data_IF_131062635597
#
_entry.id   IF_131062635597
#
_cell.length_a   1.000
_cell.length_b   1.000
_cell.length_c   1.000
_cell.angle_alpha   90.00
_cell.angle_beta   90.00
_cell.angle_gamma   90.00
#
_symmetry.space_group_name_H-M   'P 1'
#
loop_
_entity.id
_entity.type
_entity.pdbx_description
1 polymer ?
#
# COMPACT_ATOMS: atom_id res chain seq x y z
N UNK A 1 17.85 18.55 -51.07
CA UNK A 1 18.44 18.32 -50.09
C UNK A 1 17.37 18.44 -49.37
N UNK A 2 17.18 16.85 -48.65
CA UNK A 2 15.88 16.32 -47.32
C UNK A 2 16.38 16.65 -46.43
N UNK A 3 16.56 17.76 -45.35
CA UNK A 3 17.01 18.05 -43.76
C UNK A 3 16.27 16.73 -43.02
N UNK A 4 17.37 15.88 -42.50
CA UNK A 4 16.68 14.84 -41.26
C UNK A 4 16.71 15.60 -39.98
N UNK A 5 15.28 15.55 -40.11
CA UNK A 5 15.52 16.14 -38.35
C UNK A 5 15.28 14.51 -37.49
N UNK A 6 16.32 13.99 -36.75
CA UNK A 6 16.12 13.44 -36.07
C UNK A 6 15.31 13.48 -34.87
N UNK A 7 14.00 13.22 -34.62
CA UNK A 7 13.45 13.24 -33.48
C UNK A 7 14.06 12.12 -32.43
N UNK A 8 14.94 12.49 -31.47
CA UNK A 8 15.36 11.50 -30.55
C UNK A 8 13.87 11.10 -29.85
N UNK A 9 13.26 9.91 -30.50
CA UNK A 9 12.17 9.38 -29.51
C UNK A 9 13.20 8.49 -28.60
N UNK A 10 13.44 8.46 -27.39
CA UNK A 10 13.62 7.92 -26.57
C UNK A 10 12.56 7.51 -25.57
N UNK A 11 12.83 6.16 -26.52
CA UNK A 11 11.80 5.21 -26.03
C UNK A 11 12.25 4.37 -24.80
N UNK A 12 12.23 4.89 -23.37
CA UNK A 12 12.32 4.22 -22.78
C UNK A 12 11.85 3.10 -22.44
N UNK A 13 12.41 1.75 -22.74
CA UNK A 13 11.81 0.32 -23.12
C UNK A 13 11.98 0.11 -21.16
N UNK A 14 10.89 0.07 -20.70
CA UNK A 14 10.80 -0.77 -19.83
C UNK A 14 9.53 -1.46 -19.78
N UNK A 15 9.74 -2.79 -19.07
CA UNK A 15 8.98 -3.84 -19.57
C UNK A 15 7.64 -4.20 -19.08
N UNK A 16 6.80 -4.91 -19.75
CA UNK A 16 5.55 -5.57 -18.85
C UNK A 16 5.37 -4.93 -17.46
N UNK A 17 3.93 -4.96 -16.83
CA UNK A 17 3.46 -4.52 -15.88
C UNK A 17 4.31 -5.76 -14.32
N UNK A 18 5.45 -5.48 -14.14
CA UNK A 18 5.85 -6.14 -12.69
C UNK A 18 4.46 -5.72 -12.07
N UNK A 19 3.55 -6.87 -11.37
CA UNK A 19 2.58 -6.45 -10.13
C UNK A 19 3.26 -6.01 -9.15
N UNK A 20 3.10 -4.50 -8.92
CA UNK A 20 3.28 -3.71 -7.73
C UNK A 20 2.61 -4.54 -6.36
N UNK A 21 3.65 -4.84 -5.68
CA UNK A 21 3.39 -5.42 -4.26
C UNK A 21 3.07 -4.73 -2.91
N UNK A 22 3.56 -3.08 -3.31
CA UNK A 22 3.06 -2.29 -2.16
C UNK A 22 2.55 -1.45 -3.08
N UNK A 23 2.05 0.24 -2.08
CA UNK A 23 0.84 1.02 -2.58
C UNK A 23 1.93 2.51 -3.16
N UNK A 24 3.32 2.11 -2.75
CA UNK A 24 4.01 3.27 -3.58
C UNK A 24 4.46 3.11 -4.73
N UNK A 25 4.81 1.70 -4.80
CA UNK A 25 4.55 1.28 -6.38
C UNK A 25 3.49 1.29 -7.10
N UNK A 26 2.66 1.04 -6.70
CA UNK A 26 1.50 1.54 -7.68
C UNK A 26 1.54 2.79 -7.93
N UNK A 27 1.50 3.87 -7.35
CA UNK A 27 1.14 5.13 -7.43
C UNK A 27 2.55 5.60 -8.25
N UNK A 28 3.74 5.34 -8.50
CA UNK A 28 4.97 5.38 -9.15
C UNK A 28 4.63 4.77 -10.72
N UNK A 29 3.88 3.48 -10.43
CA UNK A 29 3.43 2.96 -11.94
C UNK A 29 2.56 3.87 -12.71
N UNK A 30 1.48 4.36 -11.74
CA UNK A 30 0.08 5.20 -12.08
C UNK A 30 1.01 6.52 -12.57
N UNK A 31 1.80 7.26 -11.99
CA UNK A 31 2.55 8.50 -12.58
C UNK A 31 3.09 8.12 -13.77
N UNK A 32 4.16 7.13 -13.82
CA UNK A 32 4.68 7.09 -14.88
C UNK A 32 3.89 6.64 -16.41
N UNK A 33 3.18 5.86 -16.15
CA UNK A 33 2.38 5.25 -17.02
C UNK A 33 0.98 6.90 -17.59
N UNK A 34 0.56 7.64 -16.82
CA UNK A 34 -0.05 8.49 -17.20
C UNK A 34 0.62 9.53 -17.78
N UNK A 35 1.94 10.02 -17.52
CA UNK A 35 2.67 10.26 -18.30
C UNK A 35 2.95 9.95 -19.72
N UNK A 36 3.57 8.97 -19.70
CA UNK A 36 3.49 7.96 -20.93
C UNK A 36 2.32 8.45 -22.03
N UNK A 37 1.30 7.97 -21.39
CA UNK A 37 -0.29 8.41 -22.30
C UNK A 37 -0.24 9.36 -22.47
N UNK A 38 0.34 10.42 -21.48
CA UNK A 38 0.11 12.31 -22.01
C UNK A 38 0.83 12.35 -23.29
N UNK A 39 1.98 12.10 -23.24
CA UNK A 39 2.92 12.26 -24.25
C UNK A 39 2.53 11.53 -25.79
N UNK A 40 1.74 10.08 -25.46
CA UNK A 40 1.98 9.74 -26.31
C UNK A 40 0.12 10.43 -27.44
N UNK A 41 -0.77 11.17 -26.78
CA UNK A 41 -1.75 11.89 -26.84
C UNK A 41 -1.21 13.11 -27.74
N UNK A 42 0.05 13.73 -27.07
CA UNK A 42 0.10 14.74 -27.58
C UNK A 42 1.26 14.52 -28.89
N UNK A 43 1.52 13.00 -28.98
CA UNK A 43 2.60 13.10 -30.42
C UNK A 43 1.43 12.68 -31.88
N UNK A 44 -0.22 12.14 -31.09
CA UNK A 44 -1.19 11.76 -31.68
C UNK A 44 -0.87 13.35 -32.32
N UNK A 45 -2.05 14.05 -31.45
CA UNK A 45 -2.58 15.57 -31.92
C UNK A 45 -1.78 15.92 -32.80
N UNK A 46 -0.49 16.34 -32.37
CA UNK A 46 0.60 16.47 -33.25
C UNK A 46 0.75 15.92 -34.98
N UNK A 47 0.41 14.61 -34.40
CA UNK A 47 0.63 13.59 -35.95
C UNK A 47 -0.64 14.26 -36.92
N UNK A 48 -1.93 14.56 -36.35
CA UNK A 48 -2.81 14.92 -37.11
C UNK A 48 -2.71 15.99 -37.83
N UNK A 49 -2.56 17.22 -36.59
CA UNK A 49 -2.02 18.54 -37.45
C UNK A 49 -0.80 18.72 -38.70
N UNK A 50 0.13 17.94 -38.45
CA UNK A 50 0.88 17.70 -39.86
C UNK A 50 0.34 17.09 -40.84
N UNK A 51 -0.30 15.97 -40.47
CA UNK A 51 -1.34 15.37 -41.62
C UNK A 51 -2.24 16.30 -42.40
N UNK A 52 -3.18 17.27 -41.24
CA UNK A 52 -4.69 17.93 -41.98
C UNK A 52 -3.71 19.33 -42.75
N UNK A 53 -1.91 19.82 -42.84
CA UNK A 53 -1.40 20.63 -42.92
C UNK A 53 -0.87 20.44 -43.97
N UNK A 54 -1.07 18.85 -44.66
CA UNK A 54 -0.43 18.32 -45.88
C UNK A 54 1.38 18.26 -45.42
N UNK A 55 1.85 18.09 -44.38
CA UNK A 55 2.82 18.45 -43.65
C UNK A 55 4.10 16.78 -43.33
N UNK A 56 3.28 16.07 -42.87
CA UNK A 56 3.22 14.69 -42.63
C UNK A 56 4.25 13.81 -43.64
N UNK A 57 5.20 13.17 -43.02
CA UNK A 57 6.12 12.23 -43.45
C UNK A 57 5.40 10.64 -44.26
N UNK A 58 5.98 10.85 -45.44
CA UNK A 58 5.41 9.41 -46.41
C UNK A 58 5.36 8.36 -45.22
N UNK A 59 5.20 7.97 -44.43
CA UNK A 59 5.59 6.78 -42.91
C UNK A 59 4.35 7.14 -42.13
N UNK A 60 3.52 8.11 -42.26
CA UNK A 60 2.97 8.69 -40.92
C UNK A 60 1.42 7.51 -40.69
N UNK A 61 1.09 7.09 -41.55
CA UNK A 61 0.09 5.73 -41.02
C UNK A 61 0.44 4.79 -40.22
N UNK A 62 1.44 4.11 -40.58
CA UNK A 62 2.17 3.50 -39.61
C UNK A 62 2.38 3.77 -38.25
N UNK A 63 3.27 4.95 -37.91
CA UNK A 63 3.26 5.59 -36.93
C UNK A 63 1.83 6.64 -36.17
N UNK A 64 0.59 6.61 -36.72
CA UNK A 64 -0.48 6.77 -36.28
C UNK A 64 -1.11 5.56 -35.78
N UNK A 65 -0.95 4.30 -36.62
CA UNK A 65 -1.41 3.37 -36.08
C UNK A 65 -0.49 2.63 -34.97
N UNK A 66 0.52 2.78 -34.66
CA UNK A 66 0.60 2.26 -33.22
C UNK A 66 0.83 3.30 -32.64
N UNK A 67 0.79 4.49 -32.10
CA UNK A 67 0.58 5.51 -31.61
C UNK A 67 -0.86 5.41 -30.91
N UNK A 68 -1.59 4.59 -31.68
CA UNK A 68 -3.44 4.87 -31.30
C UNK A 68 -3.30 3.53 -30.54
N UNK A 69 -2.81 2.89 -31.31
CA UNK A 69 -2.70 0.70 -30.07
C UNK A 69 -2.07 1.38 -29.17
N UNK A 70 -1.11 2.02 -28.59
CA UNK A 70 0.03 2.10 -27.86
C UNK A 70 -0.66 3.13 -26.74
N UNK A 71 -1.58 3.83 -26.77
CA UNK A 71 -2.18 4.95 -26.70
C UNK A 71 -3.53 3.93 -25.69
N UNK A 72 -4.26 3.37 -26.55
CA UNK A 72 -5.13 2.59 -25.77
C UNK A 72 -4.77 1.69 -24.89
N UNK A 73 -3.74 0.63 -25.18
CA UNK A 73 -3.27 0.30 -24.11
C UNK A 73 -2.83 0.76 -22.84
N UNK A 74 -2.44 2.06 -22.95
CA UNK A 74 -1.78 2.35 -21.54
C UNK A 74 -2.88 3.03 -21.10
N UNK A 75 -3.90 3.02 -21.50
CA UNK A 75 -5.33 3.81 -20.78
C UNK A 75 -6.43 2.79 -20.50
N UNK A 76 -6.02 1.17 -20.99
CA UNK A 76 -6.29 0.15 -20.14
C UNK A 76 -5.77 -0.56 -18.94
N UNK A 77 -3.78 -0.25 -19.30
CA UNK A 77 -3.81 -0.32 -18.08
C UNK A 77 -3.74 0.61 -16.88
N UNK A 78 -3.91 1.84 -17.12
CA UNK A 78 -3.98 3.13 -15.93
C UNK A 78 -5.73 2.74 -15.30
N UNK A 79 -6.80 2.32 -16.40
CA UNK A 79 -7.64 1.86 -15.09
C UNK A 79 -7.74 1.08 -14.40
N UNK A 80 -6.73 -0.09 -15.02
CA UNK A 80 -6.62 -1.43 -13.96
C UNK A 80 -5.98 -0.76 -12.38
N UNK A 81 -4.81 0.08 -13.33
CA UNK A 81 -3.91 0.43 -11.58
C UNK A 81 -4.61 1.14 -10.62
N UNK A 82 -5.66 1.99 -11.30
CA UNK A 82 -6.66 3.01 -10.65
C UNK A 82 -7.62 2.49 -10.08
N UNK A 83 -8.25 1.30 -10.66
CA UNK A 83 -9.15 0.36 -10.08
C UNK A 83 -8.86 -0.51 -8.74
N UNK A 84 -7.37 -0.79 -8.86
CA UNK A 84 -6.59 -1.60 -7.76
C UNK A 84 -6.20 -0.77 -6.78
N UNK A 85 -5.87 0.45 -6.81
CA UNK A 85 -5.32 1.70 -6.23
C UNK A 85 -6.67 2.18 -5.16
N UNK A 86 -8.02 2.21 -5.76
CA UNK A 86 -9.33 2.55 -5.59
C UNK A 86 -9.75 1.94 -4.11
N UNK A 87 -9.23 0.71 -4.19
CA UNK A 87 -9.84 -0.94 -3.15
C UNK A 87 -8.50 -0.45 -2.10
N UNK A 88 -7.79 0.08 -2.02
CA UNK A 88 -6.41 -0.16 -1.31
C UNK A 88 -6.69 0.83 -0.17
N UNK A 89 -6.80 0.29 1.31
CA UNK A 89 -7.09 1.29 2.56
C UNK A 89 -6.01 2.19 3.03
N UNK A 90 -6.58 3.23 2.95
CA UNK A 90 -5.25 4.50 3.06
C UNK A 90 -5.41 4.78 4.46
N UNK A 91 -6.26 4.91 5.22
CA UNK A 91 -6.67 5.18 6.38
C UNK A 91 -7.50 4.53 7.08
N UNK A 92 -7.49 4.11 8.34
CA UNK A 92 -8.54 4.12 9.69
C UNK A 92 -8.37 4.65 10.64
N UNK A 93 -9.52 4.72 11.15
CA UNK A 93 -10.06 5.56 12.58
C UNK A 93 -10.76 4.40 13.56
N UNK A 94 -9.82 4.53 14.84
CA UNK A 94 -10.88 3.76 15.94
C UNK A 94 -11.27 4.81 16.84
N UNK A 95 -12.37 5.18 17.57
CA UNK A 95 -12.96 5.03 18.82
C UNK A 95 -12.63 4.05 20.06
N UNK A 96 -12.05 4.60 21.14
CA UNK A 96 -11.47 3.61 21.92
C UNK A 96 -12.81 3.68 23.17
N UNK A 97 -13.71 4.49 22.80
CA UNK A 97 -14.65 4.58 23.95
C UNK A 97 -15.96 3.32 23.73
N UNK A 98 -15.87 3.22 22.52
CA UNK A 98 -16.42 1.90 21.67
C UNK A 98 -16.26 0.81 21.19
N UNK A 99 -15.03 0.44 21.00
CA UNK A 99 -14.22 -0.17 20.11
C UNK A 99 -14.62 -0.49 18.65
N UNK A 100 -15.09 0.52 18.02
CA UNK A 100 -15.47 0.55 16.64
C UNK A 100 -14.99 1.53 15.72
N UNK A 101 -15.09 1.78 14.70
CA UNK A 101 -14.23 2.83 13.64
C UNK A 101 -14.79 2.30 12.20
N UNK A 102 -13.99 3.08 10.94
CA UNK A 102 -14.12 3.25 9.67
C UNK A 102 -12.62 2.85 9.19
N UNK A 103 -12.71 2.34 7.98
CA UNK A 103 -11.85 2.19 7.10
C UNK A 103 -11.86 2.95 6.05
N UNK A 104 -10.67 4.10 5.32
CA UNK A 104 -11.34 4.51 4.22
C UNK A 104 -9.73 4.16 3.02
N UNK A 105 -10.65 3.78 2.12
CA UNK A 105 -9.77 3.48 0.63
C UNK A 105 -9.27 4.92 -0.29
N UNK A 106 -7.81 4.67 -0.76
CA UNK A 106 -8.01 5.70 -1.34
C UNK A 106 -8.95 6.24 -2.74
N UNK A 107 -10.02 5.31 -2.93
CA UNK A 107 -11.16 6.00 -3.69
C UNK A 107 -12.02 6.33 -2.40
N UNK A 108 -12.04 6.87 -1.58
CA UNK A 108 -12.58 7.57 -0.48
C UNK A 108 -13.72 6.53 0.05
N UNK A 109 -13.83 5.26 -0.32
CA UNK A 109 -15.12 4.45 0.26
C UNK A 109 -14.82 4.09 1.53
N UNK A 110 -15.70 4.51 2.73
CA UNK A 110 -15.67 4.15 3.96
C UNK A 110 -16.77 2.91 4.11
N UNK A 111 -15.76 1.95 4.59
CA UNK A 111 -16.22 1.30 5.74
C UNK A 111 -16.43 0.17 6.95
N UNK A 112 -16.74 0.31 7.91
CA UNK A 112 -17.52 -0.02 9.03
C UNK A 112 -15.95 -0.98 9.64
N UNK A 113 -15.92 -0.95 11.06
CA UNK A 113 -14.60 -1.74 11.40
C UNK A 113 -15.15 -1.71 13.26
N UNK A 114 -15.05 -3.02 13.17
CA UNK A 114 -15.51 -3.12 14.99
C UNK A 114 -14.27 -4.36 15.37
N UNK A 115 -13.60 -3.91 16.37
CA UNK A 115 -12.56 -4.59 16.93
C UNK A 115 -13.36 -5.65 17.99
N UNK A 116 -12.81 -6.70 18.03
CA UNK A 116 -12.54 -7.77 18.63
C UNK A 116 -12.20 -7.95 20.34
N UNK A 117 -11.60 -6.73 20.15
CA UNK A 117 -10.98 -6.21 21.83
C UNK A 117 -11.13 -5.28 22.33
N UNK A 118 -11.69 -4.36 23.17
CA UNK A 118 -11.43 -3.26 23.81
C UNK A 118 -10.18 -3.19 23.71
N UNK A 119 -10.03 -1.78 22.93
CA UNK A 119 -8.34 -1.18 22.61
C UNK A 119 -8.33 -0.23 24.15
N UNK A 120 -7.31 -0.22 24.66
CA UNK A 120 -6.83 0.67 26.06
C UNK A 120 -5.69 1.32 25.80
N UNK A 121 -5.61 1.69 26.72
CA UNK A 121 -3.93 3.02 27.06
C UNK A 121 -3.60 2.02 27.90
N UNK A 122 -2.13 1.75 28.19
CA UNK A 122 -1.44 1.46 29.35
C UNK A 122 -1.27 2.02 30.05
N UNK A 123 -0.95 1.61 31.84
CA UNK A 123 -0.53 2.72 32.79
C UNK A 123 0.89 3.84 32.06
N UNK A 124 1.42 3.22 31.66
CA UNK A 124 2.94 4.23 30.53
C UNK A 124 2.90 4.89 29.56
N UNK A 125 1.09 5.00 29.41
CA UNK A 125 0.50 5.81 27.82
C UNK A 125 0.75 5.11 26.69
N UNK A 126 1.44 3.88 26.82
CA UNK A 126 1.54 2.78 25.31
C UNK A 126 -0.19 3.01 24.49
N UNK A 127 -0.47 2.63 23.49
CA UNK A 127 -1.71 2.72 22.93
C UNK A 127 -1.82 0.60 22.84
N UNK A 128 -2.72 0.08 23.09
CA UNK A 128 -2.43 -1.43 23.22
C UNK A 128 -4.16 -1.88 22.19
N UNK A 129 -3.61 -2.63 20.96
CA UNK A 129 -4.63 -3.14 20.69
C UNK A 129 -4.64 -4.55 20.62
N UNK A 130 -5.54 -5.20 20.59
CA UNK A 130 -5.44 -6.97 20.54
C UNK A 130 -4.51 -7.13 19.09
N UNK A 131 -3.78 -8.70 19.09
CA UNK A 131 -3.32 -8.72 17.92
C UNK A 131 -3.86 -9.06 16.52
N UNK A 132 -4.93 -9.69 17.19
CA UNK A 132 -5.81 -10.20 15.84
C UNK A 132 -6.66 -8.88 14.82
N UNK A 133 -6.78 -7.85 15.98
CA UNK A 133 -7.53 -6.92 15.77
C UNK A 133 -6.19 -5.67 14.65
N UNK A 134 -5.38 -5.34 14.73
CA UNK A 134 -4.51 -5.35 14.16
C UNK A 134 -4.01 -5.98 13.43
N UNK A 135 -4.00 -6.88 12.79
CA UNK A 135 -3.63 -7.92 12.17
C UNK A 135 -4.62 -7.41 11.07
N UNK A 136 -5.72 -8.04 11.09
CA UNK A 136 -7.21 -7.30 9.98
C UNK A 136 -6.72 -5.83 9.78
N UNK A 137 -6.45 -4.49 10.66
CA UNK A 137 -6.27 -3.19 10.17
C UNK A 137 -5.41 -3.18 8.89
N UNK A 138 -4.51 -4.44 9.16
CA UNK A 138 -3.20 -4.41 8.19
C UNK A 138 -3.63 -5.49 7.13
N UNK A 139 -5.03 -5.93 6.71
CA UNK A 139 -5.20 -6.64 5.85
C UNK A 139 -4.43 -8.49 5.82
N UNK A 140 -3.81 -8.83 7.07
CA UNK A 140 -3.38 -9.82 7.10
C UNK A 140 -4.54 -10.99 7.81
N UNK A 141 -4.33 -11.77 6.90
CA UNK A 141 -5.70 -12.80 7.61
C UNK A 141 -5.07 -14.04 8.59
N UNK A 142 -5.60 -14.27 9.07
CA UNK A 142 -5.72 -15.50 10.18
C UNK A 142 -4.51 -16.62 10.25
N UNK A 143 -4.58 -17.07 9.50
CA UNK A 143 -3.63 -18.18 8.77
C UNK A 143 -1.69 -17.89 8.64
N UNK A 144 -1.94 -16.26 8.37
CA UNK A 144 -0.77 -15.43 8.69
C UNK A 144 -0.03 -14.98 10.09
N UNK A 145 -1.27 -15.23 11.01
CA UNK A 145 -0.98 -14.62 12.20
C UNK A 145 -0.53 -16.62 13.45
N UNK A 146 0.25 -16.64 13.68
CA UNK A 146 1.01 -17.89 14.68
C UNK A 146 1.20 -17.83 15.93
N UNK A 147 0.62 -18.35 16.69
CA UNK A 147 0.81 -18.55 18.28
C UNK A 147 1.45 -19.66 18.84
N UNK A 148 3.16 -19.55 19.28
CA UNK A 148 3.99 -20.29 19.96
C UNK A 148 3.74 -20.42 21.41
N UNK A 149 3.99 -21.80 21.66
CA UNK A 149 3.75 -21.74 23.29
C UNK A 149 4.76 -22.27 23.82
N UNK A 150 5.47 -21.78 25.24
CA UNK A 150 6.70 -22.39 26.14
C UNK A 150 5.89 -23.87 26.49
N UNK A 151 7.15 -24.07 27.32
CA UNK A 151 6.92 -25.32 28.07
C UNK A 151 5.66 -25.78 28.88
N UNK A 152 5.22 -24.45 29.25
CA UNK A 152 3.99 -24.69 30.39
C UNK A 152 2.52 -24.59 29.39
N UNK A 153 2.49 -24.65 28.45
CA UNK A 153 1.88 -24.00 27.23
C UNK A 153 1.56 -22.87 27.50
N UNK A 154 1.61 -21.73 27.68
CA UNK A 154 1.44 -20.85 27.35
C UNK A 154 2.08 -20.09 26.38
N UNK A 155 1.27 -19.00 26.24
CA UNK A 155 1.73 -18.13 24.86
C UNK A 155 3.03 -17.69 25.04
N UNK A 156 4.07 -18.02 24.28
CA UNK A 156 5.19 -17.13 24.62
C UNK A 156 6.07 -16.06 23.75
N UNK A 157 5.61 -16.51 22.27
CA UNK A 157 5.72 -15.84 21.10
C UNK A 157 4.50 -15.70 20.35
N UNK A 158 4.88 -14.53 19.61
CA UNK A 158 3.93 -14.40 18.39
C UNK A 158 4.91 -14.13 17.42
N UNK A 159 3.89 -14.46 15.55
CA UNK A 159 3.77 -14.27 14.11
C UNK A 159 3.35 -13.77 13.70
N UNK A 160 3.67 -13.19 12.97
CA UNK A 160 3.08 -12.29 11.79
C UNK A 160 3.69 -11.81 10.52
N UNK A 161 2.59 -12.66 9.81
CA UNK A 161 3.39 -12.86 8.08
C UNK A 161 3.11 -11.30 7.40
N UNK A 162 3.48 -10.49 6.75
CA UNK A 162 2.96 -9.50 6.26
C UNK A 162 3.75 -8.88 5.34
N UNK A 163 3.29 -8.89 4.12
CA UNK A 163 4.05 -8.16 3.30
C UNK A 163 5.34 -9.39 2.94
N UNK A 164 5.07 -10.34 3.00
CA UNK A 164 6.17 -11.33 2.35
C UNK A 164 7.12 -11.71 3.88
N UNK A 165 7.22 -10.59 4.57
CA UNK A 165 7.95 -10.83 5.67
C UNK A 165 7.35 -11.09 7.19
N UNK A 166 8.21 -12.05 8.04
CA UNK A 166 7.86 -12.80 9.23
C UNK A 166 8.42 -11.57 10.28
N UNK A 167 7.20 -11.06 11.47
CA UNK A 167 7.73 -10.42 12.09
C UNK A 167 7.40 -10.86 13.22
N UNK A 168 8.79 -11.24 14.46
CA UNK A 168 8.42 -12.12 15.67
C UNK A 168 8.44 -10.89 16.29
N UNK A 169 7.48 -11.15 17.51
CA UNK A 169 7.36 -10.77 18.73
C UNK A 169 6.84 -11.64 20.16
N UNK A 170 8.23 -11.19 21.38
CA UNK A 170 8.06 -12.35 22.21
C UNK A 170 7.41 -11.81 23.37
N UNK A 171 6.62 -12.19 24.14
CA UNK A 171 6.23 -11.64 25.33
C UNK A 171 6.79 -11.08 26.30
N UNK A 172 6.52 -9.84 26.86
CA UNK A 172 7.61 -9.47 27.80
C UNK A 172 8.64 -8.98 27.73
N UNK A 173 9.17 -8.43 25.86
CA UNK A 173 10.34 -8.41 25.10
C UNK A 173 9.85 -6.82 24.61
N UNK A 174 10.68 -5.74 24.26
CA UNK A 174 10.38 -5.04 24.16
C UNK A 174 11.46 -5.13 22.68
N UNK A 175 11.85 -6.18 22.35
CA UNK A 175 12.85 -6.24 20.76
C UNK A 175 11.50 -7.45 19.88
N UNK A 176 11.08 -6.45 18.70
CA UNK A 176 10.43 -7.50 17.71
C UNK A 176 11.71 -7.59 16.93
N UNK A 177 11.39 -8.75 15.76
CA UNK A 177 12.09 -9.33 14.64
C UNK A 177 11.29 -8.88 13.58
N UNK A 178 11.86 -7.70 12.45
CA UNK A 178 11.17 -7.82 11.12
C UNK A 178 12.33 -8.49 10.06
N UNK A 179 11.78 -9.48 9.85
CA UNK A 179 12.95 -10.99 9.49
C UNK A 179 14.42 -11.03 10.31
N UNK A 180 15.62 -10.09 9.54
CA UNK A 180 16.29 -10.39 10.38
C UNK A 180 16.98 -9.13 11.26
N UNK A 181 16.12 -7.82 10.89
CA UNK A 181 16.39 -6.81 11.94
C UNK A 181 15.82 -6.79 12.90
N UNK A 182 15.98 -6.44 14.21
CA UNK A 182 15.90 -6.24 15.40
C UNK A 182 15.31 -5.14 15.72
N UNK A 183 14.16 -4.57 16.39
CA UNK A 183 13.19 -3.36 16.50
C UNK A 183 13.15 -2.95 18.12
N UNK A 184 13.30 -1.81 18.31
CA UNK A 184 13.07 -1.77 19.74
C UNK A 184 11.85 -0.86 19.37
N UNK A 185 10.55 -1.68 20.40
CA UNK A 185 9.76 -0.71 20.27
C UNK A 185 9.03 -0.19 21.83
N UNK A 186 8.43 0.68 22.15
CA UNK A 186 8.50 1.17 22.84
C UNK A 186 7.68 0.31 24.70
N UNK A 187 6.46 -0.42 23.96
CA UNK A 187 6.25 -1.67 24.96
C UNK A 187 6.08 -2.95 24.55
N UNK A 188 6.30 -3.98 25.09
CA UNK A 188 6.41 -5.37 25.31
C UNK A 188 4.60 -5.99 24.64
N UNK A 189 4.68 -6.86 23.95
CA UNK A 189 3.42 -7.66 23.78
C UNK A 189 3.07 -8.05 25.27
N UNK A 190 1.66 -8.18 25.36
CA UNK A 190 1.22 -8.32 26.95
C UNK A 190 0.22 -9.32 26.90
N UNK A 191 -0.32 -10.03 27.53
CA UNK A 191 -1.61 -11.21 27.26
C UNK A 191 -2.34 -10.25 28.69
N UNK A 192 -3.70 -9.42 28.84
CA UNK A 192 -4.19 -9.43 29.18
C UNK A 192 -6.09 -9.66 28.84
N UNK A 193 -6.66 -10.08 30.12
CA UNK A 193 -8.15 -10.85 29.83
C UNK A 193 -8.09 -11.98 28.72
N UNK A 194 -7.11 -12.94 28.45
CA UNK A 194 -7.11 -13.62 27.50
C UNK A 194 -6.45 -13.36 26.37
N UNK A 195 -6.54 -11.98 25.87
CA UNK A 195 -6.05 -11.80 24.40
C UNK A 195 -4.62 -11.32 24.65
N UNK A 196 -3.61 -11.21 23.54
CA UNK A 196 -2.73 -11.13 23.67
C UNK A 196 -2.76 -9.36 22.72
N UNK A 197 -1.82 -8.24 23.58
CA UNK A 197 -2.04 -6.93 23.24
C UNK A 197 -0.67 -6.14 22.36
N UNK A 198 -0.35 -6.05 21.52
CA UNK A 198 0.63 -4.97 21.39
C UNK A 198 0.53 -3.66 21.43
N UNK A 199 1.66 -2.79 21.25
CA UNK A 199 1.20 -0.99 21.16
C UNK A 199 1.51 -0.44 19.43
N UNK A 200 0.26 -0.15 19.46
CA UNK A 200 0.04 0.06 17.56
C UNK A 200 0.70 0.69 17.22
N UNK A 201 1.79 1.72 18.19
CA UNK A 201 2.16 2.52 17.40
C UNK A 201 3.31 1.97 16.93
N UNK A 202 4.70 1.02 17.75
CA UNK A 202 5.13 0.70 17.11
C UNK A 202 5.38 -0.33 16.12
N UNK A 203 4.18 -0.99 16.12
CA UNK A 203 3.54 -2.27 15.08
C UNK A 203 3.06 -1.64 13.97
N UNK A 204 2.78 -0.40 13.67
CA UNK A 204 2.49 0.36 12.64
C UNK A 204 4.08 0.95 11.64
N UNK A 205 4.55 1.05 12.63
CA UNK A 205 6.21 1.71 12.14
C UNK A 205 6.78 0.51 11.95
N UNK A 206 6.49 -0.92 12.46
CA UNK A 206 6.94 -1.83 11.70
C UNK A 206 6.09 -2.35 10.74
N UNK A 207 5.08 -1.80 10.40
CA UNK A 207 4.57 -2.40 8.88
C UNK A 207 4.20 -1.14 8.38
N UNK A 208 5.27 -0.36 8.15
CA UNK A 208 5.52 0.83 7.53
C UNK A 208 4.10 1.46 6.85
N UNK A 209 3.42 2.22 8.09
CA UNK A 209 2.57 3.16 8.80
C UNK A 209 2.48 3.57 9.58
N UNK A 210 1.99 4.98 9.77
CA UNK A 210 1.94 6.04 10.69
C UNK A 210 0.54 5.45 11.79
N UNK A 211 0.69 5.44 13.43
CA UNK A 211 -0.45 5.32 14.24
C UNK A 211 -0.28 6.67 14.91
N UNK A 212 -1.16 7.41 15.15
CA UNK A 212 -1.87 8.47 16.09
C UNK A 212 -2.73 8.63 16.43
N UNK A 213 -2.65 8.57 18.08
CA UNK A 213 -3.97 8.92 19.16
C UNK A 213 -4.19 10.80 19.52
N UNK A 214 -5.32 10.80 19.06
CA UNK A 214 -5.28 12.25 19.53
C UNK A 214 -7.13 12.03 20.20
N UNK A 215 -7.23 12.04 21.49
CA UNK A 215 -8.00 11.95 22.83
C UNK A 215 -8.37 10.57 23.04
N UNK A 216 -9.27 9.66 21.96
CA UNK A 216 -10.14 9.06 22.21
C UNK A 216 -10.35 7.88 20.44
N UNK A 217 -9.26 8.93 19.32
CA UNK A 217 -9.80 8.72 18.40
C UNK A 217 -8.06 8.15 17.69
N UNK A 218 -7.76 6.89 17.22
CA UNK A 218 -7.00 6.38 16.94
C UNK A 218 -6.85 6.48 15.65
N UNK A 219 -6.38 7.28 14.52
CA UNK A 219 -6.06 7.35 13.05
C UNK A 219 -4.66 6.17 12.61
N UNK A 220 -4.69 5.73 12.06
CA UNK A 220 -3.76 4.83 11.43
C UNK A 220 -3.77 5.46 9.64
N UNK A 221 -2.27 5.34 9.20
CA UNK A 221 -2.33 6.10 7.56
C UNK A 221 -1.33 5.05 7.14
N UNK A 222 -1.43 4.51 6.44
CA UNK A 222 -0.37 3.26 5.49
C UNK A 222 0.50 4.49 4.48
N UNK A 223 1.63 4.40 4.61
CA UNK A 223 2.19 5.22 3.80
C UNK A 223 2.29 4.92 2.31
#
# INVERSE_FOLDING_TARGET
MKKLFIFFSILINLNTIIYATTFDEWQVSLENLSKKTQQNITALEQLQKDILAGVAQDDWETTLYQLEIDTNKNLEELEQIQKMLNDWVVKVEINFDNASGKSITYGGEEAQLNLLTPPYISDKNHTMIGIRDIAYLFDVPDADIAFSMDENNLVSNISIIYNNTITYFALGSNIAYKGTEAILMDAPPIIKNGYTYLPIQDVAEIFDANANLDKKILSISKY
#
